data_IF_818865245079
#
_entry.id   IF_818865245079
#
_cell.length_a   1.000
_cell.length_b   1.000
_cell.length_c   1.000
_cell.angle_alpha   90.00
_cell.angle_beta   90.00
_cell.angle_gamma   90.00
#
_symmetry.space_group_name_H-M   'P 1'
#
loop_
_entity.id
_entity.type
_entity.pdbx_description
1 polymer ?
#
# COMPACT_ATOMS: atom_id res chain seq x y z
N UNK A 1 6.67 -45.20 -25.66
CA UNK A 1 7.47 -44.67 -27.01
C UNK A 1 6.77 -43.10 -25.50
N UNK A 2 7.41 -43.08 -24.82
CA UNK A 2 6.86 -41.88 -24.01
C UNK A 2 7.77 -40.65 -23.82
N UNK A 3 7.28 -39.35 -24.45
CA UNK A 3 7.76 -38.63 -24.67
C UNK A 3 6.75 -37.40 -23.85
N UNK A 4 6.69 -37.92 -22.85
CA UNK A 4 5.99 -36.59 -21.67
C UNK A 4 6.75 -35.15 -21.61
N UNK A 5 6.61 -34.36 -22.40
CA UNK A 5 7.41 -32.82 -22.31
C UNK A 5 7.00 -32.46 -21.22
N UNK A 6 7.81 -32.69 -20.19
CA UNK A 6 7.98 -31.71 -18.86
C UNK A 6 7.98 -30.72 -18.84
N UNK A 7 7.10 -29.46 -19.02
CA UNK A 7 7.53 -28.26 -18.95
C UNK A 7 7.73 -27.91 -16.89
N UNK A 8 9.53 -28.07 -17.47
CA UNK A 8 9.61 -27.43 -15.46
C UNK A 8 8.54 -26.63 -15.33
N UNK A 9 7.68 -26.50 -14.81
CA UNK A 9 7.58 -25.90 -13.59
C UNK A 9 7.94 -24.64 -13.24
N UNK A 10 8.54 -23.56 -13.64
CA UNK A 10 9.17 -22.59 -13.07
C UNK A 10 8.39 -21.43 -12.22
N UNK A 11 7.63 -21.70 -11.55
CA UNK A 11 6.92 -21.55 -10.70
C UNK A 11 6.73 -20.95 -9.14
N UNK A 12 8.16 -20.45 -9.46
CA UNK A 12 8.77 -19.44 -8.11
C UNK A 12 8.95 -18.44 -8.77
N UNK A 13 8.16 -17.34 -9.02
CA UNK A 13 8.27 -15.80 -8.95
C UNK A 13 8.67 -15.97 -7.93
N UNK A 14 9.70 -15.32 -7.36
CA UNK A 14 10.09 -14.42 -6.14
C UNK A 14 9.06 -12.90 -5.67
N UNK A 15 8.42 -13.49 -4.68
CA UNK A 15 7.50 -12.29 -4.02
C UNK A 15 8.08 -11.27 -3.97
N UNK A 16 8.21 -10.26 -4.79
CA UNK A 16 9.07 -9.30 -4.42
C UNK A 16 9.66 -8.73 -3.36
N UNK A 17 10.63 -8.62 -2.55
CA UNK A 17 11.27 -8.52 -0.74
C UNK A 17 10.58 -6.88 -0.87
N UNK A 18 9.86 -6.26 -1.71
CA UNK A 18 9.43 -5.04 -1.58
C UNK A 18 7.90 -4.81 -1.61
N UNK A 19 7.08 -5.34 -1.41
CA UNK A 19 5.69 -5.80 -0.89
C UNK A 19 5.69 -5.29 0.06
N UNK A 20 4.47 -4.14 0.35
CA UNK A 20 4.30 -3.26 1.49
C UNK A 20 3.29 -4.54 2.32
N UNK A 21 3.19 -4.23 3.93
CA UNK A 21 2.81 -5.31 4.57
C UNK A 21 1.00 -4.98 4.23
N UNK A 22 0.36 -4.07 3.98
CA UNK A 22 -0.74 -4.52 3.12
C UNK A 22 -0.89 -4.75 2.10
N UNK A 23 -0.22 -4.91 1.16
CA UNK A 23 0.19 -5.79 -0.08
C UNK A 23 0.31 -7.07 0.36
N UNK A 24 0.62 -7.93 1.28
CA UNK A 24 0.89 -9.22 2.25
C UNK A 24 -0.74 -9.69 2.62
N UNK A 25 -1.28 -8.45 3.51
CA UNK A 25 -2.45 -8.90 3.91
C UNK A 25 -3.47 -9.07 3.10
N UNK A 26 -3.49 -8.44 2.01
CA UNK A 26 -4.23 -8.41 0.88
C UNK A 26 -3.69 -9.76 -0.04
N UNK A 27 -2.79 -10.21 -0.04
CA UNK A 27 -2.57 -11.27 -0.76
C UNK A 27 -3.04 -12.07 0.05
N UNK A 28 -3.14 -12.43 0.72
CA UNK A 28 -3.01 -13.55 2.24
C UNK A 28 -5.07 -14.00 2.52
N UNK A 29 -5.86 -12.36 1.85
CA UNK A 29 -6.66 -12.16 2.34
C UNK A 29 -7.82 -12.82 1.09
N UNK A 30 -6.82 -12.44 0.00
CA UNK A 30 -7.15 -13.28 -1.53
C UNK A 30 -6.89 -14.98 -1.50
N UNK A 31 -6.06 -15.41 -1.13
CA UNK A 31 -5.37 -16.72 -1.04
C UNK A 31 -6.24 -17.57 0.02
N UNK A 32 -7.01 -16.57 1.26
CA UNK A 32 -7.77 -17.53 2.01
C UNK A 32 -9.34 -17.64 1.47
N UNK A 33 -9.39 -17.24 0.38
CA UNK A 33 -10.91 -17.06 -0.14
C UNK A 33 -10.47 -17.63 -2.07
N UNK A 34 -9.41 -18.51 -1.63
CA UNK A 34 -9.68 -19.48 -3.42
C UNK A 34 -8.93 -18.58 -5.00
N UNK A 35 -8.18 -17.14 -4.03
CA UNK A 35 -7.64 -16.63 -5.76
C UNK A 35 -6.50 -16.94 -5.50
N UNK A 36 -5.83 -18.15 -6.61
CA UNK A 36 -4.19 -18.08 -6.42
C UNK A 36 -3.61 -16.85 -7.18
N UNK A 37 -2.80 -16.63 -6.98
CA UNK A 37 -1.58 -15.76 -6.73
C UNK A 37 -1.47 -15.02 -8.41
N UNK A 38 -1.73 -15.95 -9.38
CA UNK A 38 -1.95 -15.36 -10.63
C UNK A 38 -3.09 -14.95 -11.09
N UNK A 39 -4.15 -15.09 -10.66
CA UNK A 39 -5.59 -14.32 -10.64
C UNK A 39 -5.55 -13.09 -9.44
N UNK A 40 -4.80 -12.58 -8.65
CA UNK A 40 -4.84 -11.54 -7.49
C UNK A 40 -5.20 -10.37 -7.99
N UNK A 41 -4.01 -10.09 -9.34
CA UNK A 41 -4.27 -8.88 -10.17
C UNK A 41 -5.51 -8.42 -10.40
N UNK A 42 -5.92 -9.68 -11.04
CA UNK A 42 -7.69 -9.39 -11.78
C UNK A 42 -8.66 -9.21 -10.52
N UNK A 43 -8.22 -10.03 -9.88
CA UNK A 43 -9.37 -9.73 -8.62
C UNK A 43 -9.37 -8.82 -8.21
N UNK A 44 -8.15 -7.88 -7.86
CA UNK A 44 -8.18 -6.38 -7.21
C UNK A 44 -8.78 -5.71 -8.62
N UNK A 45 -8.35 -5.83 -9.31
CA UNK A 45 -8.64 -4.90 -10.48
C UNK A 45 -10.56 -4.39 -10.43
N UNK A 46 -10.84 -6.18 -10.45
CA UNK A 46 -12.45 -6.17 -10.82
C UNK A 46 -13.15 -5.55 -9.22
N UNK A 47 -12.72 -5.62 -7.80
CA UNK A 47 -13.23 -5.05 -6.70
C UNK A 47 -12.80 -3.57 -7.22
N UNK A 48 -11.49 -3.30 -6.71
CA UNK A 48 -11.51 -2.18 -6.62
C UNK A 48 -11.94 -0.68 -7.81
N UNK A 49 -12.18 -1.47 -8.87
CA UNK A 49 -12.87 -0.77 -10.34
C UNK A 49 -11.47 0.06 -10.88
N UNK A 50 -10.41 -0.55 -10.54
CA UNK A 50 -9.03 -0.16 -11.44
C UNK A 50 -8.04 -0.71 -12.82
N UNK A 51 -7.15 -0.56 -13.22
CA UNK A 51 -6.99 -1.22 -13.85
C UNK A 51 -5.87 -2.22 -13.18
N UNK A 52 -5.87 -3.34 -14.37
CA UNK A 52 -4.94 -4.50 -13.88
C UNK A 52 -3.65 -4.22 -13.65
N UNK A 53 -2.85 -3.23 -14.57
CA UNK A 53 -1.85 -2.60 -14.18
C UNK A 53 -1.41 -1.91 -13.03
N UNK A 54 -2.49 -1.00 -12.67
CA UNK A 54 -2.25 -0.51 -10.91
C UNK A 54 -2.58 -1.69 -10.03
N UNK A 55 -3.46 -2.20 -10.44
CA UNK A 55 -3.61 -3.60 -9.43
C UNK A 55 -2.17 -4.43 -9.08
N UNK A 56 -1.57 -5.05 -10.20
CA UNK A 56 -0.21 -5.58 -10.16
C UNK A 56 0.67 -4.78 -9.66
N UNK A 57 0.92 -3.25 -9.58
CA UNK A 57 1.53 -2.26 -8.58
C UNK A 57 1.50 -2.28 -7.38
N UNK A 58 0.40 -2.38 -7.47
CA UNK A 58 -0.20 -2.34 -5.62
C UNK A 58 0.60 -3.67 -4.74
N UNK A 59 -0.01 -4.61 -5.08
CA UNK A 59 0.42 -6.36 -4.94
C UNK A 59 2.09 -6.21 -4.91
N UNK A 60 2.83 -5.49 -5.89
CA UNK A 60 3.92 -5.16 -5.85
C UNK A 60 4.85 -3.96 -4.55
N UNK A 61 3.89 -3.75 -4.33
CA UNK A 61 3.92 -2.60 -2.54
C UNK A 61 3.76 -0.58 -3.20
N UNK A 62 3.33 -0.98 -4.25
CA UNK A 62 2.46 0.61 -4.48
C UNK A 62 1.47 0.74 -3.28
N UNK A 63 1.28 2.32 -3.14
CA UNK A 63 0.09 2.75 -1.93
C UNK A 63 -1.10 2.53 -2.45
N UNK A 64 -1.52 1.85 -1.14
CA UNK A 64 -2.97 1.46 -1.21
C UNK A 64 -3.68 2.42 -0.74
N UNK A 65 -4.78 3.07 -1.80
CA UNK A 65 -6.28 3.97 -0.97
C UNK A 65 -7.18 2.82 0.38
N UNK A 66 -7.71 3.72 1.14
CA UNK A 66 -8.09 2.91 2.42
C UNK A 66 -10.00 2.58 1.83
N UNK A 67 -10.39 3.45 0.63
CA UNK A 67 -11.28 2.80 0.12
C UNK A 67 -11.06 1.20 -0.97
N UNK A 68 -10.19 1.45 -1.30
CA UNK A 68 -10.12 0.19 -2.08
C UNK A 68 -9.76 -1.13 -1.06
N UNK A 69 -9.03 -0.98 -0.05
CA UNK A 69 -9.08 -1.90 1.30
C UNK A 69 -10.29 -2.35 1.60
N UNK A 70 -11.01 -1.46 1.98
CA UNK A 70 -12.50 -1.29 2.38
C UNK A 70 -12.87 -2.38 1.69
N UNK A 71 -13.05 -1.68 -0.10
CA UNK A 71 -13.66 -2.69 -0.65
C UNK A 71 -13.77 -4.16 -0.66
N UNK A 72 -11.82 -4.43 -0.62
CA UNK A 72 -11.45 -5.65 -1.13
C UNK A 72 -12.20 -6.46 0.30
N UNK A 73 -12.27 -6.23 1.60
CA UNK A 73 -12.75 -6.41 2.74
C UNK A 73 -14.40 -6.73 2.86
N UNK A 74 -15.09 -5.71 2.12
CA UNK A 74 -16.13 -5.65 2.03
C UNK A 74 -16.88 -6.99 1.11
N UNK A 75 -16.17 -7.16 -0.04
CA UNK A 75 -16.78 -8.28 -0.99
C UNK A 75 -16.11 -9.48 -0.41
N UNK A 76 -15.07 -9.51 0.50
CA UNK A 76 -14.91 -11.03 0.97
C UNK A 76 -15.87 -11.37 2.75
N UNK A 77 -16.50 -10.25 3.34
CA UNK A 77 -17.24 -10.23 4.32
C UNK A 77 -16.02 -10.21 5.26
N UNK A 78 -15.45 -9.80 4.97
CA UNK A 78 -13.91 -9.98 6.34
C UNK A 78 -14.26 -8.50 6.92
N UNK A 79 -13.97 -8.28 8.20
CA UNK A 79 -13.84 -6.87 8.72
C UNK A 79 -12.22 -6.26 8.71
N UNK A 80 -11.53 -5.04 8.51
CA UNK A 80 -10.72 -4.21 8.68
C UNK A 80 -9.58 -5.06 9.70
N UNK A 81 -9.73 -4.93 11.03
CA UNK A 81 -9.66 -5.55 12.20
C UNK A 81 -9.47 -7.41 12.09
N UNK A 82 -10.19 -7.69 11.18
CA UNK A 82 -9.52 -9.13 10.96
C UNK A 82 -8.04 -9.46 10.08
N UNK A 83 -8.28 -8.51 9.01
CA UNK A 83 -7.35 -8.58 7.98
C UNK A 83 -6.15 -8.26 8.35
N UNK A 84 -6.38 -7.13 8.83
CA UNK A 84 -4.73 -6.24 9.65
C UNK A 84 -4.72 -6.55 11.22
N UNK A 85 -5.19 -7.84 11.90
CA UNK A 85 -4.98 -7.99 13.38
C UNK A 85 -3.48 -8.06 13.67
N UNK A 86 -2.78 -8.64 12.57
CA UNK A 86 -1.03 -8.79 12.34
C UNK A 86 -0.49 -7.33 12.93
N UNK A 87 0.03 -7.07 14.08
CA UNK A 87 0.84 -5.78 14.15
C UNK A 87 1.76 -5.49 12.90
N UNK A 88 1.49 -4.43 11.94
CA UNK A 88 2.16 -3.96 11.05
C UNK A 88 4.11 -4.27 11.33
N UNK A 89 4.62 -4.72 10.83
CA UNK A 89 6.46 -4.58 10.95
C UNK A 89 6.39 -3.49 11.52
N UNK A 90 6.97 -3.20 12.48
CA UNK A 90 7.36 -1.97 13.26
C UNK A 90 8.13 -1.20 12.15
N UNK A 91 7.90 -0.48 11.45
CA UNK A 91 8.17 0.65 10.48
C UNK A 91 8.87 1.67 11.36
N UNK A 92 10.21 2.08 11.90
CA UNK A 92 10.86 3.16 12.79
C UNK A 92 10.19 4.40 11.83
N UNK A 93 8.55 4.36 12.07
CA UNK A 93 8.38 6.34 11.78
C UNK A 93 9.74 6.72 12.45
N UNK A 94 10.47 7.59 11.46
CA UNK A 94 11.78 8.15 11.82
C UNK A 94 10.94 9.28 12.82
N UNK A 95 11.07 9.60 14.15
CA UNK A 95 10.59 10.55 14.89
C UNK A 95 12.47 10.76 14.58
N UNK A 96 12.34 11.45 13.83
CA UNK A 96 13.53 12.81 13.48
C UNK A 96 13.08 13.54 15.14
N UNK A 97 14.52 12.85 16.19
CA UNK A 97 14.49 14.28 16.84
C UNK A 97 14.88 15.32 16.39
N UNK A 98 13.69 16.50 16.12
CA UNK A 98 14.03 17.97 15.85
C UNK A 98 15.41 18.30 16.83
N UNK A 99 16.46 17.94 16.01
CA UNK A 99 17.35 18.41 16.96
C UNK A 99 17.86 19.36 15.84
N UNK A 100 17.57 20.32 16.62
CA UNK A 100 16.94 21.89 16.68
C UNK A 100 19.61 22.34 16.17
N UNK A 101 19.39 22.44 14.96
CA UNK A 101 20.45 23.10 15.10
C UNK A 101 20.76 24.59 16.03
N UNK A 102 21.18 24.70 17.13
CA UNK A 102 21.68 26.06 17.41
C UNK A 102 22.91 27.21 16.51
N UNK A 103 21.90 27.44 15.51
CA UNK A 103 23.02 28.36 14.75
C UNK A 103 21.83 29.19 14.00
N UNK A 104 22.27 30.46 14.86
CA UNK A 104 21.42 31.97 14.41
C UNK A 104 21.36 32.51 13.07
N UNK A 105 20.20 31.93 12.36
CA UNK A 105 20.09 32.98 11.44
C UNK A 105 18.53 33.41 11.75
N UNK A 106 18.41 35.11 11.83
CA UNK A 106 17.09 35.89 11.74
C UNK A 106 16.88 35.34 10.51
N UNK A 107 15.61 34.56 9.71
CA UNK A 107 15.11 34.88 8.34
C UNK A 107 13.68 36.31 9.09
N UNK A 108 14.10 37.27 8.68
CA UNK A 108 12.91 38.26 8.48
C UNK A 108 11.87 37.78 7.51
N UNK A 109 11.01 37.16 7.67
CA UNK A 109 9.76 37.25 6.65
C UNK A 109 9.19 38.20 6.63
N UNK A 110 9.15 39.07 5.54
CA UNK A 110 8.24 40.36 4.89
C UNK A 110 7.23 40.23 4.10
N UNK A 111 6.18 40.24 5.07
CA UNK A 111 4.96 40.58 4.52
C UNK A 111 4.49 41.22 3.61
N UNK A 112 4.66 41.81 2.68
CA UNK A 112 4.33 43.00 2.06
C UNK A 112 2.81 43.24 2.02
N UNK A 113 2.61 43.98 2.84
CA UNK A 113 1.48 45.03 1.51
C UNK A 113 -0.02 44.83 1.72
N UNK A 114 -0.52 44.65 2.65
CA UNK A 114 -2.09 44.42 3.22
C UNK A 114 -2.34 44.93 4.80
N UNK A 115 -2.81 46.60 4.72
CA UNK A 115 -3.35 46.92 5.88
C UNK A 115 -4.81 47.52 5.05
N UNK A 116 -5.53 46.83 6.26
CA UNK A 116 -6.72 47.31 5.91
C UNK A 116 -6.83 47.88 7.16
N UNK A 117 -7.88 48.86 7.13
CA UNK A 117 -8.19 49.84 8.64
C UNK A 117 -8.96 49.43 9.34
N UNK A 118 -9.05 48.99 10.96
CA UNK A 118 -10.13 48.81 11.50
C UNK A 118 -10.76 50.30 12.01
N UNK A 119 -11.98 50.78 11.73
CA UNK A 119 -12.52 51.44 12.34
C UNK A 119 -12.61 51.41 14.00
N UNK A 120 -12.39 52.61 14.36
CA UNK A 120 -13.01 52.58 15.73
C UNK A 120 -13.16 54.28 16.11
#
# INVERSE_FOLDING_TARGET
MDDALSHPDDDSVPYDAGATWTAACVADLLSRHGVGARHQAAAVAQICAISISQARRKLRGAVWLFNEVLALCRHHGESLDTVFSAEPPATPWRTAPATAPAGHLPATLGLDGLQLPAHV
#
